data_IF_641833890539
#
_entry.id   IF_641833890539
#
_cell.length_a   1.000
_cell.length_b   1.000
_cell.length_c   1.000
_cell.angle_alpha   90.00
_cell.angle_beta   90.00
_cell.angle_gamma   90.00
#
_symmetry.space_group_name_H-M   'P 1'
#
loop_
_entity.id
_entity.type
_entity.pdbx_description
1 polymer ?
#
# COMPACT_ATOMS: atom_id res chain seq x y z
N UNK A 1 19.40 -15.59 3.30
CA UNK A 1 19.98 -14.72 2.63
C UNK A 1 19.49 -13.52 2.43
N UNK A 2 19.93 -12.39 3.51
CA UNK A 2 19.17 -11.47 3.21
C UNK A 2 19.35 -10.16 2.13
N UNK A 3 20.27 -10.43 1.86
CA UNK A 3 21.58 -9.71 1.44
C UNK A 3 20.60 -9.63 -0.34
N UNK A 4 20.95 -11.07 -0.97
CA UNK A 4 20.20 -11.19 -1.85
C UNK A 4 18.87 -11.28 -2.19
N UNK A 5 18.04 -11.82 -1.00
CA UNK A 5 16.58 -11.65 -0.99
C UNK A 5 16.11 -9.94 -1.37
N UNK A 6 17.14 -8.93 -0.67
CA UNK A 6 17.01 -7.97 -0.99
C UNK A 6 17.16 -7.26 -2.14
N UNK A 7 18.56 -7.72 -2.61
CA UNK A 7 18.86 -7.64 -4.14
C UNK A 7 17.85 -8.25 -5.23
N UNK A 8 17.06 -9.53 -5.33
CA UNK A 8 16.22 -9.81 -6.00
C UNK A 8 15.00 -8.69 -5.91
N UNK A 9 14.80 -8.23 -4.87
CA UNK A 9 13.19 -7.49 -4.89
C UNK A 9 13.31 -5.92 -5.31
N UNK A 10 15.25 -5.35 -5.16
CA UNK A 10 15.18 -4.48 -5.55
C UNK A 10 15.20 -4.55 -7.21
N UNK A 11 15.48 -5.37 -8.15
CA UNK A 11 15.32 -5.97 -9.61
C UNK A 11 13.80 -6.76 -9.73
N UNK A 12 13.27 -6.51 -8.92
CA UNK A 12 11.99 -6.71 -9.25
C UNK A 12 11.25 -5.57 -9.22
N UNK A 13 12.11 -4.12 -9.09
CA UNK A 13 10.74 -2.80 -8.76
C UNK A 13 10.24 -3.06 -7.51
N UNK A 14 10.43 -2.17 -6.53
CA UNK A 14 9.80 -2.20 -5.44
C UNK A 14 8.12 -1.69 -5.83
N UNK A 15 7.36 -2.35 -5.00
CA UNK A 15 6.13 -1.61 -5.47
C UNK A 15 5.63 -1.07 -4.51
N UNK A 16 5.20 0.21 -4.70
CA UNK A 16 4.99 1.85 -3.21
C UNK A 16 3.86 2.37 -4.53
N UNK A 17 3.46 2.72 -2.99
CA UNK A 17 2.42 3.65 -3.35
C UNK A 17 2.47 4.99 -2.94
N UNK A 18 1.41 5.83 -2.83
CA UNK A 18 1.97 7.18 -2.50
C UNK A 18 0.48 7.39 -1.79
N UNK A 19 0.92 8.22 -0.62
CA UNK A 19 -0.36 8.58 0.22
C UNK A 19 -1.68 9.45 -0.44
N UNK A 20 -1.59 10.20 -1.92
CA UNK A 20 -2.45 10.62 -2.47
C UNK A 20 -3.55 9.49 -3.32
N UNK A 21 -2.78 8.27 -3.55
CA UNK A 21 -3.26 7.18 -4.47
C UNK A 21 -4.76 6.84 -3.44
N UNK A 22 -5.39 6.60 -4.41
CA UNK A 22 -6.80 6.23 -3.66
C UNK A 22 -6.69 4.97 -3.29
N UNK A 23 -8.10 4.89 -2.67
CA UNK A 23 -8.48 3.06 -2.05
C UNK A 23 -8.38 2.23 -3.37
N UNK A 24 -8.94 2.98 -4.77
CA UNK A 24 -9.30 2.15 -5.59
C UNK A 24 -7.60 1.58 -6.73
N UNK A 25 -6.51 2.63 -6.48
CA UNK A 25 -5.66 2.07 -7.01
C UNK A 25 -4.77 1.10 -6.20
N UNK A 26 -4.93 1.34 -5.19
CA UNK A 26 -4.43 0.57 -3.58
C UNK A 26 -5.11 -0.79 -4.06
N UNK A 27 -6.54 -1.16 -4.24
CA UNK A 27 -6.76 -2.15 -4.14
C UNK A 27 -6.32 -2.74 -5.46
N UNK A 28 -6.07 -1.95 -6.73
CA UNK A 28 -6.11 -2.80 -7.78
C UNK A 28 -4.19 -3.24 -7.38
N UNK A 29 -3.65 -2.52 -7.18
CA UNK A 29 -2.28 -2.71 -7.65
C UNK A 29 -2.05 -3.82 -6.60
N UNK A 30 -2.32 -3.90 -5.25
CA UNK A 30 -2.59 -5.36 -4.39
C UNK A 30 -2.96 -6.64 -5.26
N UNK A 31 -3.79 -6.67 -5.82
CA UNK A 31 -4.76 -7.65 -6.64
C UNK A 31 -3.95 -7.94 -7.60
N UNK A 32 -3.17 -7.10 -8.72
CA UNK A 32 -2.51 -7.58 -9.65
C UNK A 32 -1.36 -7.70 -9.34
N UNK A 33 -0.22 -7.37 -8.17
CA UNK A 33 0.99 -7.45 -7.95
C UNK A 33 1.13 -8.64 -6.99
N UNK A 34 -0.26 -9.19 -6.88
CA UNK A 34 -0.82 -10.46 -5.71
C UNK A 34 0.11 -10.61 -4.37
N UNK A 35 0.16 -9.25 -3.43
CA UNK A 35 1.23 -9.05 -2.60
C UNK A 35 -0.44 -8.59 -1.28
N UNK A 36 -0.15 -8.65 -0.14
CA UNK A 36 -0.59 -8.64 0.94
C UNK A 36 -0.64 -7.16 1.14
N UNK A 37 0.23 -6.67 0.72
CA UNK A 37 0.92 -5.19 0.94
C UNK A 37 1.64 -4.11 0.48
N UNK A 38 1.20 -3.03 0.81
CA UNK A 38 2.62 -2.15 -0.12
C UNK A 38 2.90 -0.90 0.70
N UNK A 39 4.22 -0.47 0.85
CA UNK A 39 4.55 0.48 1.61
C UNK A 39 3.86 2.19 0.93
N UNK A 40 3.74 2.55 1.68
CA UNK A 40 2.94 4.11 1.58
C UNK A 40 4.08 5.54 1.77
N UNK A 41 4.78 6.15 0.13
CA UNK A 41 5.65 7.08 0.48
C UNK A 41 5.00 8.54 0.23
N UNK A 42 5.23 9.38 0.86
CA UNK A 42 5.07 10.87 1.02
C UNK A 42 6.03 11.54 -0.83
N UNK A 43 5.50 12.60 -1.00
CA UNK A 43 6.73 13.24 -1.80
C UNK A 43 7.71 13.32 -1.82
N UNK A 44 8.63 13.16 -0.47
CA UNK A 44 9.65 13.15 -0.44
C UNK A 44 10.31 11.72 -0.81
N UNK A 45 9.29 10.69 -1.00
CA UNK A 45 9.92 9.12 -0.95
C UNK A 45 10.07 8.59 0.35
N UNK A 46 9.46 9.26 1.31
CA UNK A 46 9.85 8.89 2.99
C UNK A 46 8.49 8.11 3.38
N UNK A 47 8.61 6.79 3.42
CA UNK A 47 7.63 5.70 3.81
C UNK A 47 6.93 6.17 5.07
N UNK A 48 5.74 6.96 4.98
CA UNK A 48 4.83 6.95 5.90
C UNK A 48 3.59 6.08 6.19
N UNK A 49 3.49 5.35 6.09
CA UNK A 49 2.30 3.84 6.01
C UNK A 49 2.38 2.86 5.35
N UNK A 50 1.49 1.92 5.68
CA UNK A 50 1.50 0.71 5.14
C UNK A 50 -0.28 0.22 4.75
N UNK A 51 -0.25 0.05 3.56
CA UNK A 51 -1.54 -0.28 3.13
C UNK A 51 -1.68 -1.73 2.82
N UNK A 52 -2.51 -2.67 3.72
CA UNK A 52 -2.77 -4.05 2.93
C UNK A 52 -4.32 -4.16 2.62
N UNK A 53 -4.30 -5.79 2.60
CA UNK A 53 -5.90 -6.19 2.31
C UNK A 53 -6.71 -6.10 3.48
N UNK A 54 -6.01 -6.42 4.13
CA UNK A 54 -6.75 -5.81 5.63
C UNK A 54 -6.91 -4.52 6.25
N UNK A 55 -6.44 -3.59 5.48
CA UNK A 55 -6.69 -2.44 5.95
C UNK A 55 -8.05 -1.86 4.81
N UNK A 56 -7.95 -2.45 3.82
CA UNK A 56 -9.17 -2.42 2.91
C UNK A 56 -10.14 -3.02 3.14
N UNK A 57 -10.25 -4.15 3.71
CA UNK A 57 -11.44 -5.15 4.38
C UNK A 57 -11.56 -4.21 5.30
N UNK A 58 -11.62 -3.77 6.10
CA UNK A 58 -12.00 -3.01 7.58
C UNK A 58 -12.84 -2.18 7.21
N UNK A 59 -12.03 -1.04 5.87
CA UNK A 59 -12.74 0.01 5.30
C UNK A 59 -14.29 -0.29 4.77
N UNK A 60 -14.34 -1.29 4.08
CA UNK A 60 -15.29 -1.43 3.15
C UNK A 60 -16.55 -2.70 4.51
N UNK A 61 -15.83 -3.12 5.35
CA UNK A 61 -16.84 -3.55 6.28
C UNK A 61 -17.54 -2.35 7.28
N UNK A 62 -16.99 -1.54 7.77
CA UNK A 62 -17.29 -0.03 8.20
C UNK A 62 -18.26 0.56 7.40
N UNK A 63 -18.33 0.41 5.98
CA UNK A 63 -19.97 0.73 5.30
C UNK A 63 -19.05 2.16 5.06
N UNK A 64 -17.84 2.26 4.61
CA UNK A 64 -17.50 3.55 4.43
C UNK A 64 -17.03 3.74 3.03
N UNK A 65 -17.40 2.40 1.96
CA UNK A 65 -16.62 2.40 1.03
C UNK A 65 -16.80 3.81 -0.37
N UNK A 66 -15.92 4.10 -0.42
CA UNK A 66 -15.72 5.58 -1.16
C UNK A 66 -14.30 5.03 -1.92
N UNK A 67 -14.10 4.44 -2.93
CA UNK A 67 -12.99 4.41 -3.99
C UNK A 67 -12.21 4.85 -4.51
N UNK A 68 -12.52 6.55 -4.22
CA UNK A 68 -11.49 7.74 -4.28
C UNK A 68 -11.46 8.63 -2.99
N UNK A 69 -11.48 7.87 -2.08
CA UNK A 69 -10.42 8.14 -0.94
C UNK A 69 -9.30 8.05 -1.30
N UNK A 70 -8.15 9.28 -0.60
CA UNK A 70 -6.85 8.69 -0.25
C UNK A 70 -6.41 7.64 0.84
N UNK A 71 -5.88 6.83 0.04
CA UNK A 71 -5.11 6.11 1.17
C UNK A 71 -4.96 6.39 2.55
N UNK A 72 -4.09 7.42 2.63
CA UNK A 72 -3.29 8.25 3.76
C UNK A 72 -4.55 7.81 4.83
N UNK A 73 -5.91 8.60 4.61
CA UNK A 73 -6.88 7.63 5.44
C UNK A 73 -6.83 6.87 6.02
N UNK A 74 -7.03 5.91 5.15
CA UNK A 74 -6.97 4.41 6.07
C UNK A 74 -5.98 3.61 6.16
N UNK A 75 -4.98 3.58 5.57
CA UNK A 75 -3.14 2.99 5.90
C UNK A 75 -2.72 3.04 7.57
N UNK A 76 -1.87 2.45 7.63
CA UNK A 76 -1.75 1.74 8.95
C UNK A 76 -0.32 3.29 8.73
N UNK A 77 -0.26 3.92 9.92
CA UNK A 77 0.84 4.38 10.14
C UNK A 77 1.77 4.17 11.09
N UNK A 78 1.83 3.59 11.73
CA UNK A 78 2.51 3.02 13.28
C UNK A 78 3.13 1.86 12.63
N UNK A 79 4.35 2.20 12.39
CA UNK A 79 5.67 1.57 11.78
C UNK A 79 6.52 1.18 13.25
#
# INVERSE_FOLDING_TARGET
>A
MPGKLVSRMSKRKCYTLTEADTVRVASQNLHEKKVGSMPVLDKNQNVVGIISERDLSQFIYAERFNSNLPISQIMTKEL
#
